data_IF_786144087945
#
_entry.id   IF_786144087945
#
_cell.length_a   1.000
_cell.length_b   1.000
_cell.length_c   1.000
_cell.angle_alpha   90.00
_cell.angle_beta   90.00
_cell.angle_gamma   90.00
#
_symmetry.space_group_name_H-M   'P 1'
#
loop_
_entity.id
_entity.type
_entity.pdbx_description
1 polymer ?
#
# COMPACT_ATOMS: atom_id res chain seq x y z
N UNK A 1 1.15 9.33 -0.18
CA UNK A 1 1.86 9.77 -1.34
C UNK A 1 1.29 10.28 -2.38
N UNK A 2 0.38 10.04 -2.91
CA UNK A 2 0.13 10.39 -4.11
C UNK A 2 -0.26 11.81 -4.11
N UNK A 3 -0.75 12.29 -3.41
CA UNK A 3 -1.41 13.86 -2.99
C UNK A 3 0.04 14.69 -3.12
N UNK A 4 1.06 14.25 -2.02
CA UNK A 4 2.48 15.10 -2.34
C UNK A 4 3.09 14.80 -3.78
N UNK A 5 2.99 13.17 -3.91
CA UNK A 5 3.79 13.34 -5.24
C UNK A 5 3.23 14.01 -6.39
N UNK A 6 2.03 13.67 -6.55
CA UNK A 6 0.92 14.80 -7.54
C UNK A 6 1.31 15.93 -7.49
N UNK A 7 1.44 17.05 -7.05
CA UNK A 7 1.99 18.11 -6.68
C UNK A 7 0.90 18.63 -5.49
N UNK A 8 0.11 18.53 -4.94
CA UNK A 8 -0.81 18.56 -3.91
C UNK A 8 -0.40 18.81 -2.80
N UNK A 9 -0.92 19.46 -1.64
CA UNK A 9 -0.67 19.55 -0.06
C UNK A 9 -1.66 19.12 0.98
N UNK A 10 -1.18 18.38 1.69
CA UNK A 10 -1.66 17.77 2.94
C UNK A 10 -1.68 18.96 3.83
N UNK A 11 -2.55 19.33 4.84
CA UNK A 11 -2.67 20.15 5.92
C UNK A 11 -3.57 20.14 7.02
N UNK A 12 -2.83 20.65 8.48
CA UNK A 12 -3.91 19.90 9.30
C UNK A 12 -3.96 21.13 10.11
N UNK A 13 -5.58 21.17 9.82
CA UNK A 13 -6.10 22.90 9.62
C UNK A 13 -6.51 22.66 11.46
N UNK A 14 -6.29 23.72 12.69
CA UNK A 14 -6.48 23.47 13.85
C UNK A 14 -7.58 24.34 14.24
N UNK A 15 -8.18 25.07 13.10
CA UNK A 15 -10.01 25.43 13.35
C UNK A 15 -11.26 23.97 13.26
N UNK A 16 -10.82 23.67 12.73
CA UNK A 16 -11.46 22.55 12.06
C UNK A 16 -11.37 20.97 13.25
N UNK A 17 -12.65 21.31 14.08
CA UNK A 17 -12.37 19.61 15.19
C UNK A 17 -13.54 18.91 14.37
N UNK A 18 -13.51 17.61 14.37
CA UNK A 18 -14.09 16.45 14.72
C UNK A 18 -13.65 15.46 15.54
N UNK A 19 -14.40 14.95 16.08
CA UNK A 19 -13.77 13.83 17.33
C UNK A 19 -14.46 12.61 16.52
N UNK A 20 -13.51 11.43 16.85
CA UNK A 20 -13.55 10.27 16.67
C UNK A 20 -13.17 9.43 17.93
N UNK A 21 -14.54 8.64 17.64
CA UNK A 21 -14.54 7.44 18.66
C UNK A 21 -13.58 6.18 18.47
N UNK A 22 -12.78 5.94 18.89
CA UNK A 22 -11.65 4.87 19.13
C UNK A 22 -11.95 3.79 19.13
N UNK A 23 -12.06 2.58 17.95
CA UNK A 23 -12.93 1.25 18.09
C UNK A 23 -11.85 0.28 18.21
N UNK A 24 -12.47 -1.04 18.28
CA UNK A 24 -11.52 -2.18 17.56
C UNK A 24 -12.62 -2.30 16.34
N UNK A 25 -11.72 -2.81 15.42
CA UNK A 25 -12.48 -3.73 14.42
C UNK A 25 -13.53 -4.26 14.12
N UNK A 26 -14.92 -3.71 14.28
CA UNK A 26 -16.39 -4.45 14.68
C UNK A 26 -16.76 -5.54 13.48
N UNK A 27 -15.77 -5.67 12.36
CA UNK A 27 -16.24 -6.59 11.25
C UNK A 27 -15.32 -7.51 11.15
N UNK A 28 -15.17 -8.60 10.62
CA UNK A 28 -14.28 -9.84 10.09
C UNK A 28 -14.29 -9.54 8.47
N UNK A 29 -12.62 -10.16 8.44
CA UNK A 29 -12.14 -10.11 7.32
C UNK A 29 -11.81 -11.69 6.55
N UNK A 30 -12.44 -12.03 5.17
CA UNK A 30 -12.02 -13.32 4.87
C UNK A 30 -10.50 -13.52 4.85
N UNK A 31 -9.94 -14.56 5.31
CA UNK A 31 -8.56 -14.90 6.02
C UNK A 31 -7.85 -14.00 6.64
N UNK A 32 -8.73 -13.11 7.67
CA UNK A 32 -8.13 -12.33 8.69
C UNK A 32 -7.64 -11.05 7.92
N UNK A 33 -7.38 -10.40 9.55
CA UNK A 33 -7.47 -8.46 9.22
C UNK A 33 -5.86 -8.46 8.33
N UNK A 34 -4.70 -8.93 9.10
CA UNK A 34 -3.21 -8.87 8.75
C UNK A 34 -3.43 -9.00 7.30
N UNK A 35 -3.91 -10.14 6.49
CA UNK A 35 -3.46 -10.55 5.50
C UNK A 35 -4.16 -9.68 4.26
N UNK A 36 -5.32 -8.70 4.87
CA UNK A 36 -5.66 -7.98 3.95
C UNK A 36 -5.24 -6.66 3.77
N UNK A 37 -4.91 -6.31 5.23
CA UNK A 37 -3.41 -4.70 5.45
C UNK A 37 -2.35 -5.37 4.70
N UNK A 38 -2.08 -6.68 5.01
CA UNK A 38 -0.32 -6.30 4.07
C UNK A 38 -0.66 -6.19 2.63
N UNK A 39 -1.68 -6.95 1.89
CA UNK A 39 -2.29 -6.73 0.84
C UNK A 39 -2.43 -5.60 0.28
N UNK A 40 -2.59 -4.54 0.85
CA UNK A 40 -3.70 -3.17 0.67
C UNK A 40 -2.12 -2.69 0.59
N UNK A 41 -1.35 -2.63 1.70
CA UNK A 41 0.42 -2.08 1.89
C UNK A 41 0.84 -2.49 0.92
N UNK A 42 0.81 -3.76 0.40
CA UNK A 42 1.83 -4.06 -0.67
C UNK A 42 1.35 -3.29 -2.34
N UNK A 43 0.21 -3.08 -2.35
CA UNK A 43 -0.27 -2.02 -3.70
C UNK A 43 0.12 -0.82 -3.68
N UNK A 44 -0.14 -0.45 -2.08
CA UNK A 44 0.18 0.97 -2.15
C UNK A 44 2.42 1.36 -1.92
N UNK A 45 3.06 0.25 -1.81
CA UNK A 45 4.39 0.64 -1.80
C UNK A 45 4.28 -0.18 -3.48
N UNK A 46 4.09 -0.34 -3.57
CA UNK A 46 4.90 -1.10 -5.57
C UNK A 46 4.38 0.54 -6.53
N UNK A 47 3.08 0.86 -5.80
CA UNK A 47 2.72 2.10 -6.80
C UNK A 47 3.31 3.49 -6.29
N UNK A 48 3.84 3.54 -5.01
CA UNK A 48 3.56 4.59 -4.93
C UNK A 48 5.43 5.04 -4.24
N UNK A 49 6.05 4.06 -3.73
CA UNK A 49 7.58 4.36 -3.69
C UNK A 49 8.55 3.36 -4.61
N UNK A 50 9.76 4.61 -4.64
CA UNK A 50 10.39 3.82 -5.23
C UNK A 50 11.59 2.45 -4.68
N UNK A 51 12.04 1.90 -5.91
CA UNK A 51 12.67 0.76 -5.32
C UNK A 51 13.61 0.58 -4.39
N UNK A 52 14.37 1.57 -3.86
CA UNK A 52 15.24 2.06 -2.67
C UNK A 52 14.25 1.61 -1.21
N UNK A 53 13.40 2.14 -1.30
CA UNK A 53 12.28 2.34 -0.25
C UNK A 53 11.67 1.32 -0.02
N UNK A 54 11.15 0.96 -1.55
CA UNK A 54 10.78 -0.81 -1.29
C UNK A 54 11.16 -1.85 -0.48
N UNK A 55 12.26 -1.78 -0.84
CA UNK A 55 13.86 -2.91 0.02
C UNK A 55 13.70 -2.79 1.31
N UNK A 56 13.50 -1.79 1.73
CA UNK A 56 13.65 -1.23 3.20
C UNK A 56 12.36 -2.12 3.88
N UNK A 57 11.76 -1.78 3.13
CA UNK A 57 10.24 -2.05 3.67
C UNK A 57 9.75 -3.52 3.61
N UNK A 58 10.35 -4.17 2.90
CA UNK A 58 10.51 -5.80 2.49
C UNK A 58 11.66 -6.35 3.80
N UNK A 59 12.89 -6.25 3.43
CA UNK A 59 13.94 -6.55 4.52
C UNK A 59 13.22 -6.61 5.85
N UNK A 60 12.47 -5.07 6.30
CA UNK A 60 11.97 -5.27 7.67
C UNK A 60 10.37 -6.50 7.77
N UNK A 61 9.77 -6.16 6.55
CA UNK A 61 8.40 -7.22 6.65
C UNK A 61 8.76 -8.23 5.46
N UNK A 62 9.41 -8.68 5.92
CA UNK A 62 9.51 -10.32 4.50
C UNK A 62 8.61 -11.17 4.37
N UNK A 63 7.41 -11.53 5.35
CA UNK A 63 5.91 -11.70 5.31
C UNK A 63 5.51 -10.96 4.21
N UNK A 64 5.46 -9.76 3.61
CA UNK A 64 5.00 -9.11 2.50
C UNK A 64 5.62 -9.31 1.20
N UNK A 65 6.63 -10.08 1.18
CA UNK A 65 7.10 -9.90 0.30
C UNK A 65 6.79 -11.32 -0.67
N UNK A 66 5.88 -12.44 -0.26
CA UNK A 66 4.97 -13.91 -0.41
C UNK A 66 4.77 -13.53 -2.35
N UNK A 67 5.20 -13.72 -3.08
CA UNK A 67 4.90 -14.12 -4.47
C UNK A 67 3.08 -14.14 -4.64
N UNK A 68 2.98 -13.32 -4.75
CA UNK A 68 1.60 -13.10 -5.31
C UNK A 68 1.04 -13.71 -6.71
N UNK A 69 1.17 -14.87 -7.03
CA UNK A 69 0.88 -15.10 -8.48
C UNK A 69 -0.73 -14.77 -8.39
N UNK A 70 -0.81 -13.92 -9.01
CA UNK A 70 -2.53 -13.27 -8.61
C UNK A 70 -2.65 -13.09 -10.43
N UNK A 71 -3.50 -14.14 -10.95
CA UNK A 71 -4.43 -14.15 -11.82
C UNK A 71 -4.15 -12.89 -13.10
N UNK A 72 -3.76 -13.97 -14.02
CA UNK A 72 -4.18 -13.00 -15.98
C UNK A 72 -3.86 -11.97 -16.15
N UNK A 73 -3.75 -10.81 -15.35
CA UNK A 73 -3.76 -9.24 -15.62
C UNK A 73 -2.11 -8.73 -15.72
N UNK A 74 -1.05 -10.13 -15.60
CA UNK A 74 0.18 -9.31 -15.79
C UNK A 74 0.98 -9.67 -16.93
N UNK A 75 -0.24 -9.57 -17.97
CA UNK A 75 0.48 -9.54 -19.56
C UNK A 75 0.94 -8.00 -19.48
N UNK A 76 0.18 -6.93 -18.89
CA UNK A 76 0.84 -5.50 -19.53
C UNK A 76 1.56 -5.38 -18.67
N UNK A 77 2.51 -5.50 -17.78
CA UNK A 77 3.96 -5.24 -16.81
C UNK A 77 5.47 -5.61 -16.79
N UNK A 78 4.92 -7.30 -18.08
CA UNK A 78 6.08 -7.51 -18.32
C UNK A 78 6.39 -7.08 -19.46
N UNK A 79 6.09 -6.45 -20.38
CA UNK A 79 6.66 -5.45 -21.65
C UNK A 79 7.96 -4.56 -21.14
N UNK A 80 7.01 -4.22 -20.33
CA UNK A 80 7.99 -2.58 -19.64
C UNK A 80 9.29 -2.48 -18.99
N UNK A 81 9.30 -3.93 -18.33
CA UNK A 81 10.51 -4.18 -17.89
C UNK A 81 11.98 -5.07 -18.69
N UNK A 82 11.07 -4.86 -20.10
CA UNK A 82 12.51 -5.56 -21.27
C UNK A 82 12.83 -4.19 -21.84
N UNK A 83 12.25 -2.94 -21.62
CA UNK A 83 12.86 -1.62 -22.26
C UNK A 83 13.27 -0.56 -21.25
N UNK A 84 13.85 -1.12 -20.19
CA UNK A 84 15.31 0.10 -19.95
C UNK A 84 16.18 -0.95 -18.42
#
# INVERSE_FOLDING_TARGET
>A
MQIWLCGGRLVHTPCSHIGHVARYQPYNFPGGRVQIEQYNYKRAIEVWMDDEHKQIIYNSFPDMMVRMCLSRVLVVFCCYACMM
#
